data_IF_656733248998
#
_entry.id   IF_656733248998
#
_cell.length_a   1.000
_cell.length_b   1.000
_cell.length_c   1.000
_cell.angle_alpha   90.00
_cell.angle_beta   90.00
_cell.angle_gamma   90.00
#
_symmetry.space_group_name_H-M   'P 1'
#
loop_
_entity.id
_entity.type
_entity.pdbx_description
1 polymer ?
#
# COMPACT_ATOMS: atom_id res chain seq x y z
N UNK A 1 -2.86 31.33 8.50
CA UNK A 1 -3.16 31.11 6.55
C UNK A 1 -1.79 31.31 6.57
N UNK A 2 -1.62 29.86 5.99
CA UNK A 2 0.12 30.92 5.23
C UNK A 2 0.17 31.82 4.24
N UNK A 3 0.51 32.67 4.05
CA UNK A 3 0.68 33.39 2.79
C UNK A 3 1.46 33.33 1.56
N UNK A 4 0.33 32.15 1.19
CA UNK A 4 1.54 31.54 -0.30
C UNK A 4 1.44 32.48 -1.40
N UNK A 5 1.59 32.68 -2.35
CA UNK A 5 1.77 33.65 -3.78
C UNK A 5 0.94 32.57 -4.44
N UNK A 6 -0.05 32.86 -5.72
CA UNK A 6 -0.71 32.45 -6.26
C UNK A 6 0.25 31.62 -7.49
N UNK A 7 1.35 32.25 -7.99
CA UNK A 7 2.52 31.53 -8.76
C UNK A 7 3.31 30.29 -8.43
N UNK A 8 3.13 30.39 -7.07
CA UNK A 8 3.99 29.51 -6.35
C UNK A 8 3.20 28.28 -6.45
N UNK A 9 1.81 28.23 -5.92
CA UNK A 9 0.54 27.01 -6.01
C UNK A 9 0.60 26.35 -7.14
N UNK A 10 0.99 27.39 -8.53
CA UNK A 10 0.88 26.55 -10.25
C UNK A 10 1.97 25.70 -10.28
N UNK A 11 3.44 26.66 -9.61
CA UNK A 11 4.47 25.50 -9.94
C UNK A 11 4.30 24.40 -9.26
N UNK A 12 3.91 24.48 -8.10
CA UNK A 12 3.37 23.00 -6.81
C UNK A 12 2.53 22.15 -7.28
N UNK A 13 1.72 22.78 -8.40
CA UNK A 13 0.74 22.24 -8.97
C UNK A 13 1.23 21.60 -10.63
N UNK A 14 1.85 22.04 -11.15
CA UNK A 14 2.84 21.67 -12.19
C UNK A 14 4.15 19.91 -12.04
N UNK A 15 4.16 20.37 -10.76
CA UNK A 15 5.22 19.59 -10.57
C UNK A 15 4.35 18.27 -9.57
N UNK A 16 3.18 18.50 -9.07
CA UNK A 16 2.43 17.48 -8.67
C UNK A 16 1.37 16.74 -9.95
N UNK A 17 1.29 17.14 -11.07
CA UNK A 17 0.72 16.94 -12.27
C UNK A 17 0.21 15.35 -12.40
N UNK A 18 1.28 14.57 -11.71
CA UNK A 18 1.23 13.00 -12.31
C UNK A 18 1.04 12.29 -10.91
N UNK A 19 0.68 12.90 -9.75
CA UNK A 19 0.57 12.51 -8.60
C UNK A 19 -0.97 12.31 -8.34
N UNK A 20 -1.23 11.05 -7.97
CA UNK A 20 -2.81 10.91 -7.00
C UNK A 20 -2.72 12.01 -6.52
N UNK A 21 -4.06 12.40 -6.30
CA UNK A 21 -4.58 13.57 -5.22
C UNK A 21 -4.36 12.46 -3.85
N UNK A 22 -4.39 13.74 -2.85
CA UNK A 22 -4.12 13.07 -1.54
C UNK A 22 -5.17 11.78 -1.40
N UNK A 23 -6.59 12.34 -1.85
CA UNK A 23 -7.49 11.28 -1.92
C UNK A 23 -7.70 10.28 -2.50
N UNK A 24 -6.92 10.16 -4.00
CA UNK A 24 -7.20 9.56 -4.78
C UNK A 24 -5.79 8.25 -4.49
N UNK A 25 -5.49 8.89 -3.66
CA UNK A 25 -3.78 8.01 -3.02
C UNK A 25 -4.11 7.11 -1.85
N UNK A 26 -5.03 7.71 -0.76
CA UNK A 26 -5.70 6.90 0.14
C UNK A 26 -6.58 5.87 -0.18
N UNK A 27 -7.19 6.19 -1.29
CA UNK A 27 -8.25 5.52 -1.90
C UNK A 27 -7.54 3.82 -2.67
N UNK A 28 -6.55 4.39 -3.27
CA UNK A 28 -5.58 3.05 -3.75
C UNK A 28 -5.16 2.25 -2.71
N UNK A 29 -4.90 3.09 -1.97
CA UNK A 29 -3.76 2.18 -0.45
C UNK A 29 -4.74 1.29 -0.19
N UNK A 30 -6.10 1.84 0.80
CA UNK A 30 -7.02 1.56 0.56
C UNK A 30 -7.57 0.08 0.05
N UNK A 31 -7.75 0.02 -1.28
CA UNK A 31 -8.62 -0.68 -2.29
C UNK A 31 -6.88 -1.88 -2.21
N UNK A 32 -5.86 -1.41 -2.01
CA UNK A 32 -4.89 -2.52 -2.21
C UNK A 32 -4.85 -3.28 -1.36
N UNK A 33 -4.83 -2.64 0.22
CA UNK A 33 -4.98 -3.76 1.31
C UNK A 33 -5.74 -4.13 1.08
N UNK A 34 -7.28 -4.17 0.88
CA UNK A 34 -8.36 -5.04 0.65
C UNK A 34 -8.62 -5.88 -0.10
N UNK A 35 -7.58 -5.87 -1.31
CA UNK A 35 -7.37 -6.60 -2.76
C UNK A 35 -6.61 -7.66 -1.89
N UNK A 36 -5.37 -7.18 -1.29
CA UNK A 36 -4.15 -8.36 -0.90
C UNK A 36 -4.95 -9.19 0.65
N UNK A 37 -5.72 -8.93 1.28
CA UNK A 37 -6.51 -9.45 2.43
C UNK A 37 -6.79 -10.79 1.79
N UNK A 38 -7.67 -10.69 0.89
CA UNK A 38 -8.45 -11.64 0.79
C UNK A 38 -7.43 -12.91 0.11
N UNK A 39 -6.24 -13.10 -0.36
CA UNK A 39 -5.27 -13.99 -0.57
C UNK A 39 -4.06 -13.99 0.59
N UNK A 40 -4.56 -12.71 1.71
CA UNK A 40 -4.03 -13.53 3.01
C UNK A 40 -4.80 -14.15 3.74
N UNK A 41 -6.04 -13.93 3.66
CA UNK A 41 -7.28 -14.63 4.37
C UNK A 41 -6.79 -16.72 3.70
N UNK A 42 -6.86 -16.47 2.60
CA UNK A 42 -6.75 -18.06 1.91
C UNK A 42 -5.31 -18.41 1.98
N UNK A 43 -4.12 -18.15 2.25
CA UNK A 43 -3.02 -18.28 2.30
C UNK A 43 -2.99 -18.74 4.19
N UNK A 44 -3.68 -17.92 4.99
CA UNK A 44 -3.63 -18.21 6.45
C UNK A 44 -4.72 -19.10 6.49
N UNK A 45 -5.86 -19.84 6.00
CA UNK A 45 -6.97 -21.06 5.44
C UNK A 45 -5.71 -21.95 5.23
N UNK A 46 -5.25 -22.13 4.03
CA UNK A 46 -4.47 -23.06 3.45
C UNK A 46 -3.68 -23.68 3.78
N UNK A 47 -2.76 -23.47 5.37
CA UNK A 47 -1.64 -23.31 5.86
C UNK A 47 -0.29 -23.24 5.57
N UNK A 48 0.70 -22.77 5.98
CA UNK A 48 2.13 -22.55 5.55
C UNK A 48 2.61 -24.41 5.44
N UNK A 49 2.00 -24.87 5.58
CA UNK A 49 2.39 -26.34 4.82
C UNK A 49 2.03 -26.88 3.89
N UNK A 50 1.01 -26.19 3.47
CA UNK A 50 0.58 -26.59 1.87
C UNK A 50 1.80 -25.66 1.00
N UNK A 51 2.49 -24.99 0.85
CA UNK A 51 3.27 -24.63 0.56
C UNK A 51 4.82 -25.83 0.87
N UNK A 52 5.13 -26.98 0.17
CA UNK A 52 6.10 -27.48 0.19
C UNK A 52 7.53 -27.22 -0.36
N UNK A 53 7.36 -26.62 -1.56
CA UNK A 53 8.06 -25.99 -2.04
C UNK A 53 9.02 -25.32 -1.56
N UNK A 54 9.94 -24.83 -1.38
CA UNK A 54 11.20 -23.97 -0.75
C UNK A 54 11.04 -22.72 -1.25
N UNK A 55 10.58 -22.75 -2.87
CA UNK A 55 10.33 -21.33 -3.69
C UNK A 55 9.07 -20.83 -2.71
N UNK A 56 7.82 -21.88 -3.19
CA UNK A 56 6.75 -21.27 -2.83
C UNK A 56 7.02 -20.69 -1.22
N UNK A 57 7.74 -21.47 -0.39
CA UNK A 57 7.39 -20.76 0.95
C UNK A 57 8.25 -20.16 0.97
N UNK A 58 9.29 -19.11 0.39
CA UNK A 58 9.81 -17.95 0.61
C UNK A 58 9.09 -17.16 0.38
N UNK A 59 8.17 -17.27 -0.67
CA UNK A 59 7.79 -16.04 -1.62
C UNK A 59 6.36 -15.99 -0.63
N UNK A 60 5.69 -16.65 -0.06
CA UNK A 60 4.43 -16.61 0.79
C UNK A 60 5.29 -16.10 1.84
N UNK A 61 6.17 -16.36 2.49
CA UNK A 61 7.05 -15.10 3.92
C UNK A 61 7.01 -14.06 4.04
N UNK A 62 7.72 -14.02 2.38
CA UNK A 62 8.06 -12.81 1.89
C UNK A 62 6.76 -11.69 1.60
N UNK A 63 5.59 -12.33 1.30
CA UNK A 63 4.36 -11.68 0.98
C UNK A 63 3.88 -10.90 2.48
N UNK A 64 3.65 -12.13 3.69
CA UNK A 64 3.02 -11.79 5.17
C UNK A 64 3.78 -10.68 5.31
N UNK A 65 5.17 -10.57 5.55
CA UNK A 65 6.41 -9.39 5.38
C UNK A 65 6.08 -8.08 5.05
N UNK A 66 5.51 -8.20 3.81
CA UNK A 66 5.62 -6.59 2.84
C UNK A 66 3.57 -6.61 2.81
N UNK A 67 3.20 -7.55 3.81
CA UNK A 67 1.76 -7.23 3.87
C UNK A 67 1.43 -6.30 5.73
N UNK A 68 2.24 -6.64 6.08
CA UNK A 68 2.60 -6.42 7.64
C UNK A 68 2.91 -4.81 7.49
N UNK A 69 4.26 -4.74 6.69
CA UNK A 69 4.76 -3.39 6.01
C UNK A 69 3.60 -2.47 5.73
N UNK A 70 2.66 -2.96 4.54
CA UNK A 70 1.21 -2.13 4.34
C UNK A 70 0.65 -1.51 5.65
N UNK A 71 0.34 -2.59 6.91
CA UNK A 71 -0.06 -1.61 7.62
C UNK A 71 0.21 -1.08 9.01
N UNK A 72 1.60 -1.32 8.45
CA UNK A 72 2.03 -0.07 9.62
C UNK A 72 2.43 1.31 9.10
N UNK A 73 2.42 1.21 7.37
CA UNK A 73 2.43 2.35 6.46
C UNK A 73 1.09 2.87 6.87
N UNK A 74 0.16 1.70 6.16
CA UNK A 74 -1.39 2.71 6.68
C UNK A 74 -1.97 3.56 7.90
N UNK A 75 -0.82 2.65 9.69
CA UNK A 75 -1.32 3.52 10.18
C UNK A 75 -0.63 4.67 10.54
N UNK A 76 0.98 4.81 10.29
CA UNK A 76 1.59 6.02 10.49
C UNK A 76 1.64 7.19 9.40
N UNK A 77 0.80 6.91 7.91
CA UNK A 77 0.68 7.51 7.38
C UNK A 77 -1.68 8.15 7.22
N UNK A 78 -2.00 7.58 8.00
CA UNK A 78 -3.21 7.74 8.31
C UNK A 78 -3.75 9.26 9.12
#
# INVERSE_FOLDING_TARGET
>A
MWNIKEEDLDKFRMTSQGRLSPEGATGFMLGTIFYISIFMFIIFVGDLNYYNNFFDRTIVKTEIVLYSLQFIFLILYS
#
